data_IF_806410815998
#
_entry.id   IF_806410815998
#
_cell.length_a   1.000
_cell.length_b   1.000
_cell.length_c   1.000
_cell.angle_alpha   90.00
_cell.angle_beta   90.00
_cell.angle_gamma   90.00
#
_symmetry.space_group_name_H-M   'P 1'
#
loop_
_entity.id
_entity.type
_entity.pdbx_description
1 polymer ?
#
# COMPACT_ATOMS: atom_id res chain seq x y z
N UNK A 1 -10.37 -11.89 10.84
CA UNK A 1 -10.54 -12.25 9.12
C UNK A 1 -11.41 -11.49 8.40
N UNK A 2 -11.19 -10.73 7.51
CA UNK A 2 -12.25 -10.47 6.41
C UNK A 2 -12.54 -11.23 5.72
N UNK A 3 -13.87 -11.44 5.12
CA UNK A 3 -14.30 -12.76 3.81
C UNK A 3 -15.17 -11.82 2.80
N UNK A 4 -14.88 -10.45 2.52
CA UNK A 4 -16.35 -9.58 1.95
C UNK A 4 -15.09 -9.08 0.62
N UNK A 5 -15.98 -9.99 -0.85
CA UNK A 5 -15.17 -9.18 -2.23
C UNK A 5 -15.96 -7.83 -2.48
N UNK A 6 -15.10 -7.26 -3.27
CA UNK A 6 -16.06 -6.67 -4.38
C UNK A 6 -17.50 -6.11 -4.43
N UNK A 7 -18.61 -5.35 -4.61
CA UNK A 7 -19.53 -5.25 -4.69
C UNK A 7 -20.04 -5.68 -6.39
N UNK A 8 -20.61 -6.43 -6.73
CA UNK A 8 -21.01 -6.88 -8.05
C UNK A 8 -22.59 -6.45 -8.50
N UNK A 9 -22.63 -6.10 -9.18
CA UNK A 9 -24.19 -5.73 -10.02
C UNK A 9 -25.12 -6.92 -10.13
N UNK A 10 -24.49 -7.86 -9.85
CA UNK A 10 -25.18 -9.39 -9.34
C UNK A 10 -24.71 -9.52 -7.97
N UNK A 11 -25.61 -10.15 -7.41
CA UNK A 11 -25.55 -10.62 -5.91
C UNK A 11 -24.64 -9.95 -5.13
N UNK A 12 -24.38 -8.73 -5.09
CA UNK A 12 -23.79 -7.81 -4.01
C UNK A 12 -22.96 -7.74 -3.78
N UNK A 13 -22.17 -8.29 -2.18
CA UNK A 13 -20.38 -8.42 -2.03
C UNK A 13 -20.87 -10.09 -1.87
N UNK A 14 -19.98 -10.59 -2.70
CA UNK A 14 -19.96 -11.83 -2.65
C UNK A 14 -18.62 -12.32 -1.77
N UNK A 15 -18.53 -13.48 -1.28
CA UNK A 15 -17.24 -13.74 -0.24
C UNK A 15 -16.75 -14.88 -1.38
N UNK A 16 -15.19 -14.85 -0.68
CA UNK A 16 -14.41 -15.64 -1.18
C UNK A 16 -14.37 -17.04 -0.15
N UNK A 17 -14.50 -17.93 -1.42
CA UNK A 17 -14.58 -19.58 -0.71
C UNK A 17 -13.51 -19.80 -1.21
N UNK A 18 -12.62 -20.35 -1.89
CA UNK A 18 -11.01 -20.68 -1.94
C UNK A 18 -9.88 -19.61 -1.57
N UNK A 19 -9.30 -19.44 -1.12
CA UNK A 19 -7.98 -18.33 -0.84
C UNK A 19 -7.00 -18.98 -1.35
N UNK A 20 -6.24 -18.17 -2.41
CA UNK A 20 -4.81 -18.43 -2.96
C UNK A 20 -3.72 -17.94 -2.17
N UNK A 21 -4.52 -16.89 -1.23
CA UNK A 21 -2.93 -15.96 -0.22
C UNK A 21 -3.66 -15.74 0.65
N UNK A 22 -2.64 -15.74 1.71
CA UNK A 22 -3.24 -14.94 3.39
C UNK A 22 -2.40 -13.82 3.56
N UNK A 23 -2.67 -13.10 3.65
CA UNK A 23 -2.62 -11.45 3.50
C UNK A 23 -2.15 -11.21 5.01
N UNK A 24 -1.86 -10.27 5.68
CA UNK A 24 -1.85 -9.56 7.31
C UNK A 24 -1.90 -8.22 6.51
N UNK A 25 -3.14 -7.57 6.98
CA UNK A 25 -3.44 -6.28 7.13
C UNK A 25 -2.97 -5.38 8.28
N UNK A 26 -1.77 -4.66 8.53
CA UNK A 26 -1.75 -3.79 9.60
C UNK A 26 -2.69 -2.43 9.66
N UNK A 27 -3.75 -2.15 10.46
CA UNK A 27 -4.26 -1.27 10.52
C UNK A 27 -3.96 -0.22 11.18
N UNK A 28 -3.47 1.07 10.03
CA UNK A 28 -3.74 2.47 10.68
C UNK A 28 -4.65 3.11 10.40
N UNK A 29 -6.35 2.79 9.66
CA UNK A 29 -7.11 3.17 9.84
C UNK A 29 -7.51 2.32 8.34
N UNK A 30 -7.11 1.41 8.27
CA UNK A 30 -8.34 0.63 6.81
C UNK A 30 -8.95 1.00 6.57
N UNK A 31 -9.59 1.55 5.00
CA UNK A 31 -10.82 1.24 4.34
C UNK A 31 -11.17 -0.02 3.85
N UNK A 32 -12.52 -0.43 4.14
CA UNK A 32 -12.81 -1.88 4.15
C UNK A 32 -12.72 -2.09 2.37
N UNK A 33 -12.52 -0.68 1.33
CA UNK A 33 -13.01 -1.15 0.11
C UNK A 33 -11.46 -1.76 0.07
N UNK A 34 -10.72 -1.39 0.35
CA UNK A 34 -8.89 -2.11 -0.08
C UNK A 34 -9.00 -3.77 1.05
N UNK A 35 -9.91 -4.08 1.89
CA UNK A 35 -10.18 -5.12 1.60
C UNK A 35 -10.78 -6.03 0.79
N UNK A 36 -11.69 -5.18 0.39
CA UNK A 36 -12.62 -6.01 -0.49
C UNK A 36 -11.82 -6.49 -1.87
N UNK A 37 -10.59 -5.29 -2.16
CA UNK A 37 -10.06 -5.56 -3.45
C UNK A 37 -8.58 -6.37 -3.63
N UNK A 38 -8.32 -6.33 -1.98
CA UNK A 38 -7.36 -7.81 -1.95
C UNK A 38 -8.17 -9.19 -2.11
N UNK A 39 -9.96 -9.22 -1.43
CA UNK A 39 -10.48 -10.20 -1.39
C UNK A 39 -10.56 -10.76 -2.67
N UNK A 40 -11.10 -9.87 -3.62
CA UNK A 40 -11.13 -9.58 -5.17
C UNK A 40 -10.14 -10.81 -6.07
N UNK A 41 -8.57 -10.23 -5.90
CA UNK A 41 -7.76 -10.81 -5.73
C UNK A 41 -7.33 -12.30 -5.08
N UNK A 42 -8.62 -13.04 -4.48
CA UNK A 42 -7.72 -14.13 -3.92
C UNK A 42 -7.15 -14.05 -2.68
N UNK A 43 -7.08 -13.60 -1.82
CA UNK A 43 -6.39 -12.75 -0.67
C UNK A 43 -7.49 -13.35 0.43
N UNK A 44 -7.17 -14.12 1.49
CA UNK A 44 -7.79 -14.18 2.97
C UNK A 44 -6.94 -12.94 3.45
N UNK A 45 -7.81 -12.20 3.89
CA UNK A 45 -7.33 -11.28 4.83
C UNK A 45 -7.13 -11.29 6.25
N UNK A 46 -6.28 -11.32 6.80
CA UNK A 46 -5.90 -11.27 8.65
C UNK A 46 -5.82 -9.15 8.84
N UNK A 47 -6.67 -8.69 9.47
CA UNK A 47 -6.71 -7.53 9.70
C UNK A 47 -6.12 -7.39 11.08
N UNK A 48 -4.71 -6.70 11.39
CA UNK A 48 -3.91 -6.59 12.89
C UNK A 48 -3.96 -5.37 13.63
N UNK A 49 -4.31 -5.15 14.26
CA UNK A 49 -3.67 -3.69 15.17
C UNK A 49 -2.53 -2.74 14.39
N UNK A 50 -2.31 -1.77 14.75
CA UNK A 50 -1.25 -1.41 14.35
C UNK A 50 0.16 -1.30 15.07
N UNK A 51 0.03 -1.79 16.45
CA UNK A 51 1.25 -2.03 17.41
C UNK A 51 1.13 -3.31 17.31
N UNK A 52 0.77 -4.59 16.54
CA UNK A 52 1.04 -6.00 16.43
C UNK A 52 2.58 -5.97 16.00
N UNK A 53 3.64 -7.02 16.97
CA UNK A 53 4.81 -7.61 16.50
C UNK A 53 5.06 -7.90 15.36
N UNK A 54 6.42 -7.32 14.71
CA UNK A 54 7.17 -8.22 13.01
C UNK A 54 6.92 -10.00 13.70
N UNK A 55 6.82 -10.21 15.04
CA UNK A 55 7.32 -11.62 15.48
C UNK A 55 6.08 -12.58 15.09
N UNK A 56 4.90 -11.57 15.56
CA UNK A 56 3.57 -11.92 15.74
C UNK A 56 2.67 -11.75 14.32
N UNK A 57 3.25 -10.97 13.46
CA UNK A 57 3.31 -11.04 11.76
C UNK A 57 3.19 -12.22 11.17
N UNK A 58 4.55 -12.39 11.14
CA UNK A 58 5.23 -13.53 10.53
C UNK A 58 5.21 -15.06 11.02
N UNK A 59 4.93 -15.06 12.12
CA UNK A 59 4.43 -16.24 13.35
C UNK A 59 2.47 -16.98 12.55
N UNK A 60 2.16 -15.96 11.56
CA UNK A 60 1.08 -15.96 10.47
C UNK A 60 1.32 -16.78 9.40
N UNK A 61 2.70 -16.51 9.21
CA UNK A 61 3.02 -17.19 7.86
C UNK A 61 2.51 -16.80 6.67
N UNK A 62 2.33 -14.93 7.11
CA UNK A 62 1.57 -14.36 5.00
C UNK A 62 2.13 -14.98 4.16
N UNK A 63 1.69 -14.98 3.28
CA UNK A 63 1.99 -14.90 1.68
C UNK A 63 2.07 -13.25 1.44
N UNK A 64 1.41 -12.81 1.93
CA UNK A 64 2.15 -11.08 2.04
C UNK A 64 1.33 -10.31 3.03
N UNK A 65 2.22 -8.71 3.00
CA UNK A 65 2.10 -8.08 3.99
C UNK A 65 1.16 -6.44 3.69
N UNK A 66 -0.11 -6.28 4.06
CA UNK A 66 -0.50 -5.29 3.33
C UNK A 66 -0.14 -3.78 4.40
N UNK A 67 0.39 -2.74 4.34
CA UNK A 67 0.51 -1.73 5.20
C UNK A 67 -0.94 -0.17 4.58
N UNK A 68 -1.44 -0.45 5.56
CA UNK A 68 -2.79 0.40 5.27
C UNK A 68 -3.04 1.71 4.97
N UNK A 69 -3.94 2.77 4.70
CA UNK A 69 -3.58 3.76 4.70
C UNK A 69 -4.09 4.49 6.47
N UNK A 70 -4.07 5.23 6.46
CA UNK A 70 -4.33 6.11 7.90
C UNK A 70 -4.64 7.58 8.00
N UNK A 71 -4.88 7.93 9.13
CA UNK A 71 -5.06 9.56 9.07
C UNK A 71 -3.54 9.89 10.13
N UNK A 72 -3.22 11.33 10.11
CA UNK A 72 -2.24 11.90 10.78
C UNK A 72 -0.79 11.97 10.45
N UNK A 73 -0.15 12.24 11.36
CA UNK A 73 1.31 12.67 11.41
C UNK A 73 2.50 10.90 11.24
N UNK A 74 3.20 10.80 9.73
CA UNK A 74 3.82 9.99 9.24
C UNK A 74 4.87 9.79 10.45
N UNK A 75 5.92 10.54 11.17
CA UNK A 75 6.79 10.90 12.45
C UNK A 75 6.28 9.97 13.13
N UNK A 76 4.49 10.51 14.01
CA UNK A 76 4.32 9.66 15.29
C UNK A 76 4.41 8.31 15.28
N UNK A 77 3.12 7.95 13.64
CA UNK A 77 3.17 6.55 13.29
C UNK A 77 4.18 5.65 13.41
N UNK A 78 5.72 6.40 12.39
CA UNK A 78 6.89 5.84 12.80
C UNK A 78 7.40 5.37 13.78
N UNK A 79 7.42 6.35 14.86
CA UNK A 79 8.04 5.70 16.18
C UNK A 79 7.72 4.12 16.30
N UNK A 80 6.62 3.66 16.06
CA UNK A 80 6.36 1.87 16.45
C UNK A 80 6.18 1.43 15.25
N UNK A 81 5.64 2.05 14.13
CA UNK A 81 5.63 0.94 12.56
C UNK A 81 6.71 0.77 11.90
N UNK A 82 8.06 1.73 12.10
CA UNK A 82 9.23 1.77 11.65
C UNK A 82 9.74 0.18 11.97
N UNK A 83 10.45 -0.15 12.89
CA UNK A 83 11.60 -1.25 13.35
C UNK A 83 10.13 -2.51 12.69
N UNK A 84 8.60 -2.33 13.05
CA UNK A 84 8.32 -3.49 12.53
C UNK A 84 8.01 -3.61 10.99
N UNK A 85 8.11 -3.05 10.34
CA UNK A 85 8.26 -3.13 8.69
C UNK A 85 9.91 -3.68 8.53
N UNK A 86 11.33 -2.95 8.70
CA UNK A 86 11.85 -3.23 8.49
C UNK A 86 12.11 -4.65 8.78
N UNK A 87 11.63 -5.55 9.81
CA UNK A 87 11.87 -6.92 10.07
C UNK A 87 10.66 -7.13 9.12
N UNK A 88 9.66 -6.74 8.51
CA UNK A 88 8.95 -7.48 7.43
C UNK A 88 9.53 -7.27 6.05
N UNK A 89 9.93 -6.05 5.91
CA UNK A 89 10.79 -6.31 4.59
C UNK A 89 11.98 -7.49 4.66
N UNK A 90 13.13 -7.12 5.64
CA UNK A 90 14.03 -8.05 5.95
C UNK A 90 13.76 -9.40 5.92
N UNK A 91 12.19 -10.23 5.85
CA UNK A 91 11.90 -11.47 5.69
C UNK A 91 11.33 -11.68 4.32
N UNK A 92 11.90 -10.96 3.66
CA UNK A 92 11.49 -11.13 2.03
C UNK A 92 9.72 -11.56 1.86
N UNK A 93 9.17 -11.07 2.79
CA UNK A 93 7.52 -11.06 2.16
C UNK A 93 7.11 -9.74 1.53
N UNK A 94 6.33 -10.51 0.44
CA UNK A 94 5.69 -9.58 -0.21
C UNK A 94 5.17 -8.62 0.29
N UNK A 95 4.99 -6.96 -0.04
CA UNK A 95 4.59 -5.85 1.04
C UNK A 95 4.16 -4.77 0.26
N UNK A 96 2.76 -4.38 0.56
CA UNK A 96 2.22 -3.32 -0.52
C UNK A 96 1.56 -2.45 0.32
N UNK A 97 2.15 -0.87 0.28
CA UNK A 97 1.71 0.03 1.00
C UNK A 97 0.81 1.15 0.27
N UNK A 98 -0.24 1.52 1.12
CA UNK A 98 -1.14 3.13 0.04
C UNK A 98 -1.09 3.59 1.58
N UNK A 99 -1.18 5.10 1.10
CA UNK A 99 -0.85 6.44 1.52
C UNK A 99 -0.21 6.56 2.77
N UNK A 100 -0.77 6.12 4.15
CA UNK A 100 0.36 6.31 5.24
C UNK A 100 0.75 5.08 4.84
N UNK A 101 0.58 3.94 4.57
CA UNK A 101 1.68 2.65 4.19
C UNK A 101 3.10 2.95 3.34
N UNK A 102 2.30 3.54 2.46
CA UNK A 102 3.79 4.48 1.74
C UNK A 102 4.46 4.86 2.54
N UNK A 103 4.15 6.15 3.43
CA UNK A 103 5.23 7.03 3.72
C UNK A 103 5.87 6.19 5.12
N UNK A 104 5.01 5.36 5.88
CA UNK A 104 5.65 4.18 6.45
C UNK A 104 6.96 3.71 5.62
N UNK A 105 6.25 3.17 4.67
CA UNK A 105 7.60 2.34 4.14
C UNK A 105 8.65 3.28 3.91
N UNK A 106 8.48 4.20 2.96
CA UNK A 106 9.55 5.28 3.10
C UNK A 106 10.43 6.01 4.06
N UNK A 107 9.92 5.62 5.23
CA UNK A 107 10.77 5.59 6.95
C UNK A 107 11.25 4.51 6.98
N UNK A 108 10.94 3.59 6.47
CA UNK A 108 11.72 2.23 7.18
C UNK A 108 12.91 2.00 6.50
N UNK A 109 12.87 2.46 5.20
CA UNK A 109 13.71 2.62 4.18
C UNK A 109 14.90 3.34 4.40
N UNK A 110 14.73 4.37 5.01
CA UNK A 110 15.33 5.90 5.60
C UNK A 110 15.62 7.01 5.02
N UNK A 111 14.48 6.86 4.83
CA UNK A 111 13.51 8.06 3.65
C UNK A 111 13.21 9.47 4.73
N UNK A 112 13.18 10.09 4.62
CA UNK A 112 12.16 11.18 5.07
C UNK A 112 10.83 11.34 4.81
N UNK A 113 9.82 12.24 5.56
CA UNK A 113 8.71 12.67 5.22
C UNK A 113 8.77 14.38 5.36
N UNK A 114 7.72 14.97 4.44
CA UNK A 114 7.59 16.23 4.44
C UNK A 114 6.50 16.37 4.76
N UNK A 115 5.82 18.04 5.53
CA UNK A 115 4.72 18.40 4.95
C UNK A 115 4.73 19.18 4.05
N UNK A 116 3.43 18.87 3.48
CA UNK A 116 2.91 19.63 2.21
C UNK A 116 2.57 21.12 2.75
N UNK A 117 2.65 21.86 1.79
CA UNK A 117 2.54 23.62 1.78
C UNK A 117 1.04 23.85 1.52
N UNK A 118 0.77 22.41 0.46
CA UNK A 118 -0.94 22.44 0.25
C UNK A 118 -0.92 20.78 0.32
N UNK A 119 -1.71 20.33 1.30
CA UNK A 119 -1.91 18.78 0.83
C UNK A 119 -2.70 18.73 -0.37
N UNK A 120 -2.92 17.35 -0.67
CA UNK A 120 -3.56 17.12 -2.14
C UNK A 120 -5.00 16.31 -1.68
N UNK A 121 -5.79 16.91 -2.23
CA UNK A 121 -7.62 16.36 -1.90
C UNK A 121 -8.21 16.45 -3.12
N UNK A 122 -8.74 14.98 -2.93
CA UNK A 122 -9.78 14.82 -4.82
C UNK A 122 -9.27 13.60 -6.02
N UNK A 123 -10.08 13.12 -6.62
CA UNK A 123 -10.53 12.40 -6.97
C UNK A 123 -10.07 12.42 -8.99
N UNK A 124 -9.03 13.66 -8.63
CA UNK A 124 -8.67 14.37 -9.88
C UNK A 124 -7.26 14.70 -10.20
N UNK A 125 -6.20 13.66 -9.84
CA UNK A 125 -5.00 14.11 -9.50
C UNK A 125 -4.45 12.97 -10.57
N UNK A 126 -3.77 14.01 -11.50
CA UNK A 126 -2.97 13.10 -12.27
C UNK A 126 -1.60 12.67 -12.43
N UNK A 127 -1.03 10.88 -12.16
CA UNK A 127 0.14 11.07 -11.47
C UNK A 127 0.53 10.14 -12.73
N UNK A 128 2.11 10.39 -12.78
CA UNK A 128 3.00 9.61 -13.88
C UNK A 128 3.61 8.33 -13.27
N UNK A 129 3.04 7.21 -13.93
CA UNK A 129 4.03 6.37 -13.35
C UNK A 129 5.49 6.32 -14.34
N UNK A 130 6.39 6.13 -13.26
CA UNK A 130 8.37 6.76 -14.72
C UNK A 130 7.96 4.89 -15.14
N UNK A 131 7.79 4.05 -15.09
CA UNK A 131 8.33 2.88 -14.88
C UNK A 131 7.80 2.30 -16.17
N UNK A 132 6.44 2.89 -16.81
CA UNK A 132 5.54 2.79 -17.71
C UNK A 132 5.24 3.79 -18.86
N UNK A 133 5.48 5.01 -18.50
CA UNK A 133 5.63 6.05 -18.85
C UNK A 133 4.09 6.52 -18.93
N UNK A 134 3.14 6.08 -18.41
CA UNK A 134 1.04 6.25 -18.34
C UNK A 134 1.33 7.06 -17.49
N UNK A 135 0.11 7.65 -17.76
CA UNK A 135 -0.56 8.72 -16.70
C UNK A 135 -1.88 8.01 -16.07
N UNK A 136 -2.26 8.42 -15.31
CA UNK A 136 -3.63 7.92 -14.36
C UNK A 136 -4.07 8.78 -13.57
N UNK A 137 -5.59 9.21 -13.41
CA UNK A 137 -6.00 10.30 -12.51
C UNK A 137 -6.33 8.88 -11.57
N UNK A 138 -6.06 9.79 -10.20
CA UNK A 138 -5.75 8.77 -8.92
C UNK A 138 -6.87 9.71 -8.13
N UNK A 139 -7.07 9.23 -6.76
CA UNK A 139 -7.74 9.60 -5.28
C UNK A 139 -7.05 10.02 -4.78
N UNK A 140 -6.64 10.86 -4.11
CA UNK A 140 -5.42 11.24 -3.55
C UNK A 140 -6.24 12.07 -1.96
N UNK A 141 -5.62 12.10 -1.03
CA UNK A 141 -6.46 12.37 0.34
C UNK A 141 -5.25 12.52 1.47
N UNK A 142 -4.04 13.58 1.38
CA UNK A 142 -2.94 13.46 2.32
C UNK A 142 -2.26 14.64 2.28
N UNK A 143 -1.53 15.10 3.49
CA UNK A 143 -0.73 16.65 3.90
C UNK A 143 0.48 15.95 4.03
N UNK A 144 0.86 15.20 3.84
CA UNK A 144 2.37 14.91 3.75
C UNK A 144 2.90 13.87 2.44
N UNK A 145 4.19 14.16 2.60
CA UNK A 145 4.53 13.10 1.12
C UNK A 145 6.10 12.54 1.23
N UNK A 146 7.05 11.83 1.23
CA UNK A 146 8.08 11.28 0.96
C UNK A 146 9.09 12.24 0.33
N UNK A 147 9.73 12.65 0.60
CA UNK A 147 10.81 13.23 0.22
C UNK A 147 11.90 12.89 -0.55
N UNK A 148 11.11 12.54 -1.73
CA UNK A 148 12.25 11.81 -2.99
C UNK A 148 13.90 12.07 -2.75
N UNK A 149 14.26 13.89 -2.83
CA UNK A 149 15.65 13.67 -2.47
C UNK A 149 16.82 12.67 -1.34
N UNK A 150 15.54 12.24 -0.18
CA UNK A 150 15.80 11.24 0.48
C UNK A 150 15.96 9.92 0.90
N UNK A 151 15.55 9.35 -0.39
CA UNK A 151 15.33 8.19 -0.89
C UNK A 151 16.87 7.48 -1.31
N UNK A 152 17.17 6.23 -0.11
CA UNK A 152 18.29 5.97 -0.21
C UNK A 152 18.42 4.94 -1.41
N UNK A 153 19.85 4.42 -1.57
CA UNK A 153 19.97 3.17 -2.54
C UNK A 153 19.27 1.62 -2.51
N UNK A 154 18.57 1.76 -3.54
CA UNK A 154 18.06 0.62 -3.91
C UNK A 154 16.54 0.63 -3.55
N UNK A 155 15.87 1.91 -3.41
CA UNK A 155 14.87 2.63 -3.20
C UNK A 155 14.47 3.47 -4.52
N UNK A 156 13.58 2.87 -5.61
CA UNK A 156 13.24 3.85 -6.56
C UNK A 156 12.01 4.33 -6.44
N UNK A 157 11.62 5.68 -6.83
CA UNK A 157 10.69 6.85 -7.47
C UNK A 157 10.15 5.87 -8.54
N UNK A 158 8.57 5.41 -8.43
CA UNK A 158 7.86 5.02 -9.09
C UNK A 158 7.36 5.55 -10.00
N UNK A 159 6.00 6.48 -9.20
CA UNK A 159 5.19 7.19 -9.67
C UNK A 159 5.67 9.01 -9.07
N UNK A 160 5.18 9.93 -9.76
CA UNK A 160 5.19 11.16 -9.66
C UNK A 160 4.16 12.11 -10.04
N UNK A 161 3.67 12.95 -9.14
CA UNK A 161 2.41 13.84 -9.03
C UNK A 161 2.82 14.63 -10.40
N UNK A 162 1.61 14.76 -11.24
CA UNK A 162 2.07 16.17 -12.34
C UNK A 162 1.47 17.49 -11.51
N UNK A 163 1.22 17.62 -10.69
CA UNK A 163 1.09 18.66 -10.49
C UNK A 163 2.34 19.45 -9.58
N UNK A 164 2.77 19.10 -8.75
CA UNK A 164 3.89 19.36 -8.05
C UNK A 164 5.35 19.00 -8.34
N UNK A 165 5.23 17.49 -8.63
CA UNK A 165 6.54 16.68 -8.74
C UNK A 165 6.81 15.92 -7.35
N UNK A 166 5.49 16.06 -6.85
CA UNK A 166 5.81 15.37 -5.31
C UNK A 166 5.81 13.32 -5.66
N UNK A 167 6.41 12.78 -4.97
CA UNK A 167 6.44 11.07 -5.18
C UNK A 167 5.20 10.95 -4.86
N UNK A 168 5.00 9.63 -5.70
CA UNK A 168 3.54 9.23 -5.45
C UNK A 168 4.08 7.53 -5.26
N UNK A 169 4.65 7.10 -5.40
CA UNK A 169 5.47 5.64 -5.21
C UNK A 169 6.94 5.45 -4.87
N UNK A 170 7.16 4.56 -4.15
CA UNK A 170 8.13 3.90 -4.08
C UNK A 170 8.34 1.94 -4.62
N UNK A 171 9.09 1.72 -5.32
CA UNK A 171 9.68 0.01 -5.18
C UNK A 171 11.23 0.02 -4.32
N UNK A 172 11.02 -1.41 -3.71
CA UNK A 172 12.56 -1.71 -3.46
C UNK A 172 13.02 -2.12 -4.60
N UNK A 173 14.03 -2.31 -4.87
CA UNK A 173 15.26 -3.15 -5.92
C UNK A 173 15.84 -4.95 -5.93
N UNK A 174 15.32 -5.28 -6.38
CA UNK A 174 15.35 -6.99 -5.79
C UNK A 174 14.23 -7.27 -4.84
N UNK A 175 13.47 -6.61 -4.54
CA UNK A 175 12.36 -7.36 -3.35
C UNK A 175 11.35 -6.87 -3.72
N UNK A 176 10.39 -8.04 -3.26
CA UNK A 176 8.79 -7.69 -3.83
C UNK A 176 8.16 -6.89 -2.75
N UNK A 177 8.66 -5.84 -3.05
CA UNK A 177 8.14 -4.59 -2.38
C UNK A 177 7.57 -3.53 -2.69
N UNK A 178 6.40 -2.95 -2.95
CA UNK A 178 6.45 -1.17 -3.20
C UNK A 178 5.31 -0.86 -2.48
N UNK A 179 4.58 0.62 -2.98
CA UNK A 179 3.57 1.67 -2.64
C UNK A 179 3.05 2.48 -3.55
N UNK A 180 2.10 3.23 -2.83
CA UNK A 180 1.57 4.20 -3.22
C UNK A 180 1.18 5.23 -2.65
N UNK A 181 1.33 6.81 -3.10
CA UNK A 181 1.26 7.88 -2.57
C UNK A 181 -1.13 7.45 -1.96
N UNK A 182 -1.21 7.81 -3.29
CA UNK A 182 -2.92 7.93 -3.55
C UNK A 182 -3.45 6.58 -3.55
N UNK A 183 -4.89 6.74 -3.39
CA UNK A 183 -5.73 5.61 -2.86
C UNK A 183 -6.20 4.86 -4.18
N UNK A 184 -5.70 3.71 -4.60
CA UNK A 184 -6.31 2.76 -5.99
C UNK A 184 -7.93 2.32 -5.60
N UNK A 185 -8.15 2.43 -3.98
CA UNK A 185 -9.43 1.40 -4.09
C UNK A 185 -10.37 2.77 -3.70
N UNK A 186 -10.36 3.94 -4.18
CA UNK A 186 -11.28 4.88 -4.18
C UNK A 186 -12.52 4.33 -5.37
N UNK A 187 -13.78 4.70 -3.95
CA UNK A 187 -14.88 4.43 -4.28
C UNK A 187 -16.14 5.33 -3.57
N UNK A 188 -16.98 6.23 -4.46
CA UNK A 188 -16.62 6.60 -5.99
C UNK A 188 -15.26 7.16 -6.48
N UNK A 189 -14.82 6.57 -7.92
CA UNK A 189 -13.12 7.40 -7.80
C UNK A 189 -12.84 6.24 -9.05
N UNK A 190 -11.71 7.64 -9.68
CA UNK A 190 -10.71 6.84 -10.58
C UNK A 190 -10.46 5.37 -10.50
N UNK A 191 -10.74 4.23 -11.60
CA UNK A 191 -10.22 2.63 -11.51
C UNK A 191 -8.83 2.63 -12.14
N UNK A 192 -8.16 3.76 -12.53
CA UNK A 192 -6.91 3.45 -13.67
C UNK A 192 -6.19 2.37 -12.73
N UNK A 193 -5.93 2.53 -11.53
CA UNK A 193 -4.92 2.37 -10.62
C UNK A 193 -5.27 0.31 -9.87
N UNK A 194 -6.26 0.30 -10.18
CA UNK A 194 -6.94 -0.77 -9.86
C UNK A 194 -5.53 -2.45 -9.69
N UNK A 195 -5.40 -2.32 -10.89
CA UNK A 195 -4.24 -3.27 -11.15
C UNK A 195 -2.85 -3.39 -10.22
N UNK A 196 -2.96 -2.73 -9.31
CA UNK A 196 -1.83 -2.70 -8.54
C UNK A 196 -2.19 -3.60 -7.20
N UNK A 197 -3.36 -4.20 -6.87
CA UNK A 197 -3.95 -5.39 -6.30
C UNK A 197 -3.45 -6.25 -7.05
N UNK A 198 -3.70 -6.82 -8.03
CA UNK A 198 -3.60 -7.35 -9.13
C UNK A 198 -2.02 -8.21 -9.22
N UNK A 199 -1.27 -6.59 -9.23
CA UNK A 199 0.38 -6.79 -8.99
C UNK A 199 1.13 -7.15 -7.62
N UNK A 200 0.03 -7.21 -6.74
CA UNK A 200 0.94 -7.57 -5.56
C UNK A 200 0.63 -8.82 -5.21
N UNK A 201 -0.65 -9.88 -5.84
CA UNK A 201 -1.36 -10.94 -5.61
C UNK A 201 0.15 -11.99 -6.97
N UNK A 202 0.18 -11.31 -7.87
CA UNK A 202 1.84 -11.38 -9.00
C UNK A 202 2.72 -11.86 -8.26
N UNK A 203 2.97 -10.84 -7.32
CA UNK A 203 4.25 -10.67 -6.76
C UNK A 203 4.40 -11.74 -5.76
N UNK A 204 3.20 -12.17 -4.89
CA UNK A 204 3.08 -13.33 -3.58
C UNK A 204 3.13 -14.21 -4.22
N UNK A 205 2.38 -14.69 -6.06
CA UNK A 205 2.62 -15.97 -6.29
C UNK A 205 3.70 -15.93 -6.90
N UNK A 206 4.68 -15.13 -7.39
CA UNK A 206 6.38 -15.56 -7.76
C UNK A 206 7.21 -15.93 -6.65
N UNK A 207 6.94 -15.48 -5.11
CA UNK A 207 7.49 -15.57 -4.03
C UNK A 207 7.01 -17.03 -3.50
N UNK A 208 5.84 -17.59 -4.12
CA UNK A 208 6.10 -18.90 -3.47
C UNK A 208 6.59 -20.00 -3.93
N UNK A 209 6.70 -19.34 -5.51
CA UNK A 209 7.51 -20.56 -6.20
C UNK A 209 8.76 -21.10 -6.24
#
# INVERSE_FOLDING_TARGET
TWDEKPWAWEGGFGRLETPEFNVVAIDYGIKRNILRLLEGEGCKVTVVPATTSSEDILAMKPDGVFLSNGPGDPAETGKYAVPVIQDVIKSGVPTFGICLGHQMLGLAVGAKTKKMHQGHHGANHPVKDETTGKVEITSMNHGFAVDEATLPAGATQTHISLFDGSNCGIQLEGQPVFSVQYHPEASPGPRDSHYLFKRFADLMRANKG
#
